data_IF_501028164116
#
_entry.id   IF_501028164116
#
_cell.length_a   1.000
_cell.length_b   1.000
_cell.length_c   1.000
_cell.angle_alpha   90.00
_cell.angle_beta   90.00
_cell.angle_gamma   90.00
#
_symmetry.space_group_name_H-M   'P 1'
#
loop_
_entity.id
_entity.type
_entity.pdbx_description
1 polymer ?
#
# COMPACT_ATOMS: atom_id res chain seq x y z
N UNK A 1 -25.69 -32.95 3.26
CA UNK A 1 -24.91 -32.78 2.96
C UNK A 1 -23.65 -33.64 2.44
N UNK A 2 -23.92 -33.59 0.82
CA UNK A 2 -22.49 -34.43 -0.09
C UNK A 2 -21.57 -34.33 0.50
N UNK A 3 -20.64 -35.66 -0.02
CA UNK A 3 -19.21 -35.85 0.41
C UNK A 3 -18.14 -34.97 -0.25
N UNK A 4 -19.28 -34.37 -1.48
CA UNK A 4 -18.13 -33.04 -1.75
C UNK A 4 -18.19 -31.90 -1.21
N UNK A 5 -19.37 -31.53 -0.09
CA UNK A 5 -19.04 -30.20 0.48
C UNK A 5 -17.51 -30.26 1.85
N UNK A 6 -17.82 -31.82 2.47
CA UNK A 6 -16.69 -32.05 3.39
C UNK A 6 -15.29 -32.00 3.12
N UNK A 7 -14.95 -32.24 1.74
CA UNK A 7 -13.97 -32.50 1.26
C UNK A 7 -13.35 -30.47 0.96
N UNK A 8 -14.19 -30.19 0.70
CA UNK A 8 -13.80 -28.81 -0.24
C UNK A 8 -13.58 -27.91 1.53
N UNK A 9 -14.64 -28.13 2.50
CA UNK A 9 -14.25 -27.41 4.06
C UNK A 9 -12.74 -27.88 4.52
N UNK A 10 -12.68 -29.55 4.20
CA UNK A 10 -11.08 -29.53 5.10
C UNK A 10 -10.07 -29.45 4.04
N UNK A 11 -9.89 -29.16 2.92
CA UNK A 11 -9.21 -28.57 2.15
C UNK A 11 -8.76 -26.77 2.68
N UNK A 12 -9.91 -26.25 2.44
CA UNK A 12 -9.80 -24.60 3.12
C UNK A 12 -9.49 -24.27 4.84
N UNK A 13 -9.80 -25.59 5.51
CA UNK A 13 -9.41 -25.61 6.71
C UNK A 13 -7.98 -26.02 6.88
N UNK A 14 -7.50 -26.89 6.26
CA UNK A 14 -5.72 -27.51 6.03
C UNK A 14 -4.27 -26.31 4.83
N UNK A 15 -5.51 -25.59 4.53
CA UNK A 15 -5.12 -24.18 3.72
C UNK A 15 -4.76 -23.31 4.80
N UNK A 16 -6.02 -22.77 5.45
CA UNK A 16 -6.11 -21.91 6.62
C UNK A 16 -4.85 -22.04 7.73
N UNK A 17 -4.79 -23.16 8.21
CA UNK A 17 -3.80 -23.93 9.17
C UNK A 17 -2.17 -23.96 8.53
N UNK A 18 -2.12 -24.39 7.00
CA UNK A 18 -0.70 -23.77 6.74
C UNK A 18 -0.35 -22.34 7.06
N UNK A 19 -1.68 -21.64 6.31
CA UNK A 19 -1.26 -20.20 6.47
C UNK A 19 -0.74 -19.33 7.93
N UNK A 20 -1.72 -20.05 8.98
CA UNK A 20 -1.33 -19.79 9.75
C UNK A 20 0.21 -20.03 10.58
N UNK A 21 0.75 -21.23 10.41
CA UNK A 21 1.86 -22.17 10.68
C UNK A 21 2.93 -20.70 10.11
N UNK A 22 2.83 -20.71 8.81
CA UNK A 22 3.81 -19.86 8.03
C UNK A 22 4.14 -18.68 8.30
N UNK A 23 2.78 -17.40 8.50
CA UNK A 23 2.95 -16.45 8.63
C UNK A 23 2.37 -15.97 10.29
N UNK A 24 2.30 -16.47 11.38
CA UNK A 24 1.43 -16.11 12.35
C UNK A 24 0.08 -15.40 12.58
N UNK A 25 -0.60 -14.66 13.43
CA UNK A 25 -1.87 -14.58 13.58
C UNK A 25 -1.92 -12.83 13.24
N UNK A 26 -1.87 -12.20 11.70
CA UNK A 26 -2.39 -11.08 11.34
C UNK A 26 -3.58 -11.08 10.78
N UNK A 27 -3.89 -9.81 10.06
CA UNK A 27 -5.52 -9.34 9.36
C UNK A 27 -5.26 -10.14 8.18
N UNK A 28 -4.09 -9.97 7.41
CA UNK A 28 -4.33 -10.77 6.15
C UNK A 28 -4.43 -12.41 6.00
N UNK A 29 -3.19 -12.75 7.25
CA UNK A 29 -3.60 -14.47 7.83
C UNK A 29 -5.01 -15.13 7.41
N UNK A 30 -5.85 -14.05 8.20
CA UNK A 30 -7.29 -14.12 8.16
C UNK A 30 -7.89 -13.79 7.44
N UNK A 31 -7.71 -13.17 5.98
CA UNK A 31 -7.68 -12.63 4.84
C UNK A 31 -7.57 -13.65 4.34
N UNK A 32 -6.50 -14.26 3.98
CA UNK A 32 -6.44 -15.77 3.09
C UNK A 32 -7.38 -16.49 3.70
N UNK A 33 -7.43 -16.87 4.85
CA UNK A 33 -8.30 -18.27 5.00
C UNK A 33 -9.80 -17.90 4.71
N UNK A 34 -10.17 -16.90 5.03
CA UNK A 34 -11.40 -16.14 4.28
C UNK A 34 -11.85 -16.59 3.24
N UNK A 35 -10.54 -15.95 2.18
CA UNK A 35 -10.97 -16.02 0.56
C UNK A 35 -10.67 -17.47 0.56
N UNK A 36 -9.85 -18.58 1.18
CA UNK A 36 -10.12 -19.81 1.03
C UNK A 36 -11.11 -20.72 1.09
N UNK A 37 -11.91 -20.05 2.30
CA UNK A 37 -12.91 -20.81 2.74
C UNK A 37 -14.13 -19.98 1.61
N UNK A 38 -14.19 -19.09 1.45
CA UNK A 38 -14.80 -18.29 0.25
C UNK A 38 -14.89 -18.80 -0.99
N UNK A 39 -13.60 -18.84 -2.19
CA UNK A 39 -13.58 -19.94 -2.82
C UNK A 39 -14.19 -21.83 -2.90
N UNK A 40 -14.29 -22.35 -2.34
CA UNK A 40 -14.95 -23.64 -1.93
C UNK A 40 -16.28 -23.39 -2.22
N UNK A 41 -16.80 -22.23 -1.88
CA UNK A 41 -18.54 -21.85 -1.50
C UNK A 41 -18.89 -21.02 -3.07
N UNK A 42 -17.68 -20.71 -4.08
CA UNK A 42 -18.08 -20.15 -5.01
C UNK A 42 -19.50 -20.83 -6.06
N UNK A 43 -20.60 -19.75 -6.39
CA UNK A 43 -21.01 -20.32 -7.47
C UNK A 43 -21.44 -19.03 -8.78
N UNK A 44 -20.53 -19.56 -9.54
CA UNK A 44 -20.33 -18.41 -10.42
C UNK A 44 -19.50 -19.53 -11.78
N UNK A 45 -19.77 -18.26 -13.40
CA UNK A 45 -18.49 -18.99 -14.22
C UNK A 45 -17.51 -19.29 -13.77
N UNK A 46 -16.58 -20.34 -14.51
CA UNK A 46 -15.72 -21.02 -13.92
C UNK A 46 -14.76 -20.31 -14.54
N UNK A 47 -14.78 -18.64 -15.27
CA UNK A 47 -13.31 -17.54 -15.65
C UNK A 47 -13.30 -17.49 -14.25
N UNK A 48 -14.45 -16.96 -13.63
CA UNK A 48 -14.53 -16.24 -12.33
C UNK A 48 -14.25 -16.90 -11.51
N UNK A 49 -14.56 -18.16 -11.32
CA UNK A 49 -13.51 -19.20 -9.96
C UNK A 49 -12.13 -19.17 -10.07
N UNK A 50 -11.75 -19.63 -11.74
CA UNK A 50 -10.45 -19.68 -11.90
C UNK A 50 -9.60 -18.56 -12.12
N UNK A 51 -10.25 -17.43 -11.89
CA UNK A 51 -9.64 -15.73 -11.55
C UNK A 51 -9.52 -15.83 -10.18
N UNK A 52 -10.47 -15.79 -9.36
CA UNK A 52 -10.56 -16.03 -7.61
C UNK A 52 -9.12 -17.23 -7.43
N UNK A 53 -9.43 -17.94 -7.77
CA UNK A 53 -7.57 -19.00 -7.40
C UNK A 53 -6.79 -18.80 -7.47
N UNK A 54 -6.70 -18.06 -8.74
CA UNK A 54 -5.22 -17.47 -9.56
C UNK A 54 -4.76 -16.39 -8.36
N UNK A 55 -5.92 -15.38 -8.21
CA UNK A 55 -5.54 -13.84 -7.61
C UNK A 55 -5.08 -14.66 -5.97
N UNK A 56 -5.66 -15.72 -5.53
CA UNK A 56 -5.36 -15.98 -4.28
C UNK A 56 -4.10 -16.19 -3.94
N UNK A 57 -3.47 -17.82 -5.35
CA UNK A 57 -2.30 -18.29 -5.25
C UNK A 57 -1.42 -17.44 -5.16
N UNK A 58 -1.46 -16.48 -6.20
CA UNK A 58 -0.29 -15.37 -6.01
C UNK A 58 -0.06 -14.40 -5.13
N UNK A 59 -1.17 -13.91 -4.53
CA UNK A 59 -1.59 -13.05 -3.06
C UNK A 59 -0.22 -13.90 -2.49
N UNK A 60 -0.21 -15.51 -2.11
CA UNK A 60 0.25 -16.67 -1.23
C UNK A 60 2.03 -16.24 -1.85
N UNK A 61 2.31 -16.13 -3.01
CA UNK A 61 3.54 -16.43 -3.51
C UNK A 61 4.15 -14.75 -3.53
N UNK A 62 3.43 -13.85 -3.26
CA UNK A 62 3.69 -12.32 -3.45
C UNK A 62 4.40 -12.14 -1.42
N UNK A 63 4.04 -13.12 -0.70
CA UNK A 63 4.48 -13.03 0.80
C UNK A 63 4.68 -11.73 1.04
N UNK A 64 3.47 -11.08 2.10
CA UNK A 64 3.73 -10.09 3.20
C UNK A 64 4.00 -8.47 2.29
N UNK A 65 4.72 -8.75 1.28
CA UNK A 65 4.94 -7.34 0.34
C UNK A 65 3.88 -6.74 0.30
N UNK A 66 3.64 -5.17 -0.54
CA UNK A 66 3.05 -4.35 -1.13
C UNK A 66 1.44 -4.89 -1.66
N UNK A 67 1.94 -6.34 -2.38
CA UNK A 67 1.09 -6.87 -3.65
C UNK A 67 -0.07 -7.34 -3.32
N UNK A 68 0.52 -8.13 -1.81
CA UNK A 68 -0.50 -9.32 -1.54
C UNK A 68 -1.93 -8.90 -1.14
N UNK A 69 -2.29 -7.99 -0.43
CA UNK A 69 -3.22 -7.21 0.05
C UNK A 69 -3.83 -6.74 -1.08
N UNK A 70 -3.29 -6.17 -2.16
CA UNK A 70 -4.10 -5.83 -3.33
C UNK A 70 -4.88 -6.80 -4.33
N UNK A 71 -4.44 -7.83 -4.22
CA UNK A 71 -4.24 -8.84 -5.14
C UNK A 71 -5.93 -9.84 -4.63
N UNK A 72 -5.52 -9.94 -3.02
CA UNK A 72 -6.52 -10.29 -1.83
C UNK A 72 -7.38 -9.59 -2.26
N UNK A 73 -7.72 -8.24 -2.75
CA UNK A 73 -9.30 -7.33 -2.23
C UNK A 73 -9.59 -7.32 -3.85
N UNK A 74 -9.07 -7.07 -5.48
CA UNK A 74 -9.17 -7.36 -6.35
C UNK A 74 -9.56 -8.80 -6.41
N UNK A 75 -9.58 -9.60 -6.32
CA UNK A 75 -10.51 -11.60 -6.02
C UNK A 75 -11.41 -11.12 -5.52
N UNK A 76 -11.64 -10.56 -4.43
CA UNK A 76 -12.92 -10.82 -3.53
C UNK A 76 -14.20 -9.60 -3.98
N UNK A 77 -13.21 -8.69 -4.78
CA UNK A 77 -14.53 -7.74 -4.97
C UNK A 77 -14.99 -8.47 -6.40
N UNK A 78 -14.70 -9.19 -7.44
CA UNK A 78 -14.72 -9.64 -8.50
C UNK A 78 -15.45 -10.99 -7.59
N UNK A 79 -15.11 -11.92 -6.39
CA UNK A 79 -16.63 -13.02 -6.47
C UNK A 79 -17.86 -12.21 -5.35
N UNK A 80 -17.83 -10.78 -4.90
CA UNK A 80 -19.07 -10.24 -4.67
C UNK A 80 -19.49 -9.90 -5.61
N UNK A 81 -19.39 -9.18 -6.68
CA UNK A 81 -19.90 -8.81 -7.78
C UNK A 81 -20.32 -10.14 -8.37
N UNK A 82 -19.55 -11.06 -8.99
CA UNK A 82 -20.48 -12.16 -9.99
C UNK A 82 -21.21 -13.41 -9.63
N UNK A 83 -20.40 -13.98 -7.72
CA UNK A 83 -21.41 -15.01 -7.36
C UNK A 83 -22.55 -15.00 -7.04
N UNK A 84 -23.04 -15.91 -7.38
CA UNK A 84 -24.48 -16.27 -6.91
C UNK A 84 -24.70 -17.12 -5.12
N UNK A 85 -23.42 -17.30 -5.08
CA UNK A 85 -23.88 -17.68 -3.52
C UNK A 85 -24.08 -16.53 -2.95
N UNK A 86 -24.60 -16.61 -1.55
CA UNK A 86 -24.89 -15.40 -0.57
C UNK A 86 -23.17 -15.56 0.60
N UNK A 87 -23.21 -17.08 0.66
CA UNK A 87 -22.43 -17.48 2.01
C UNK A 87 -20.79 -16.95 0.94
N UNK A 88 -20.95 -17.13 -0.01
CA UNK A 88 -19.39 -16.90 -0.59
C UNK A 88 -19.04 -15.21 -0.44
N UNK A 89 -20.01 -14.16 -1.33
CA UNK A 89 -19.92 -13.15 -1.06
C UNK A 89 -19.98 -12.47 0.60
N UNK A 90 -20.32 -13.29 1.72
CA UNK A 90 -19.90 -12.89 2.79
C UNK A 90 -18.68 -13.28 3.18
N UNK A 91 -18.18 -14.38 2.66
CA UNK A 91 -16.91 -14.85 3.31
C UNK A 91 -15.79 -13.77 2.28
N UNK A 92 -16.42 -13.30 1.12
CA UNK A 92 -15.25 -12.46 0.41
C UNK A 92 -15.66 -10.91 0.91
N UNK A 93 -16.47 -10.39 1.59
CA UNK A 93 -17.06 -9.42 1.91
C UNK A 93 -15.80 -8.84 3.71
N UNK A 94 -15.95 -10.17 4.02
CA UNK A 94 -15.10 -10.08 5.46
C UNK A 94 -13.84 -10.19 5.33
N UNK A 95 -13.73 -11.30 4.04
CA UNK A 95 -11.67 -11.00 3.18
C UNK A 95 -11.49 -9.41 3.18
N UNK A 96 -12.16 -8.57 2.52
CA UNK A 96 -12.42 -7.48 2.67
C UNK A 96 -11.66 -6.48 3.49
N UNK A 97 -13.13 -6.87 4.36
CA UNK A 97 -12.83 -6.04 5.43
C UNK A 97 -11.78 -6.49 6.41
N UNK A 98 -11.13 -7.46 6.45
CA UNK A 98 -9.85 -7.65 7.11
C UNK A 98 -8.68 -6.92 6.47
N UNK A 99 -8.74 -6.78 5.27
CA UNK A 99 -7.53 -6.29 4.05
C UNK A 99 -7.71 -4.87 4.71
N UNK A 100 -8.83 -3.91 4.75
CA UNK A 100 -8.77 -2.52 4.80
C UNK A 100 -8.51 -2.32 6.06
N UNK A 101 -8.74 -3.35 7.53
CA UNK A 101 -8.81 -3.17 8.74
C UNK A 101 -6.86 -2.88 9.21
N UNK A 102 -6.13 -4.05 8.27
CA UNK A 102 -5.25 -3.93 8.48
C UNK A 102 -4.23 -2.23 8.09
N UNK A 103 -4.82 -1.46 7.21
CA UNK A 103 -4.58 0.01 6.70
C UNK A 103 -3.71 0.05 5.93
N UNK A 104 -4.00 -1.20 4.91
CA UNK A 104 -2.86 -1.48 3.47
C UNK A 104 -3.61 -0.70 2.45
N UNK A 105 -4.82 -0.15 2.49
CA UNK A 105 -5.88 0.89 1.73
C UNK A 105 -6.41 1.39 2.43
N UNK A 106 -5.62 2.76 2.73
CA UNK A 106 -6.06 4.12 3.89
C UNK A 106 -7.14 4.84 2.31
N UNK A 107 -7.89 4.81 2.61
CA UNK A 107 -9.26 5.72 2.10
C UNK A 107 -9.87 4.25 1.57
N UNK A 108 -10.48 3.33 1.23
CA UNK A 108 -11.16 1.92 0.94
C UNK A 108 -12.25 1.88 2.13
N UNK A 109 -11.91 2.29 3.64
CA UNK A 109 -12.55 1.24 4.35
C UNK A 109 -14.29 1.80 4.55
N UNK A 110 -15.07 2.68 4.07
CA UNK A 110 -16.61 3.24 3.28
C UNK A 110 -16.89 1.70 2.64
N UNK A 111 -15.50 1.18 1.88
CA UNK A 111 -16.11 -0.13 1.15
C UNK A 111 -16.65 -1.07 2.24
N UNK A 112 -16.45 -1.10 2.98
CA UNK A 112 -17.07 -1.97 3.79
C UNK A 112 -18.47 -2.11 4.13
N UNK A 113 -19.03 -1.23 4.21
CA UNK A 113 -20.74 -1.16 4.60
C UNK A 113 -21.36 -1.48 3.12
N UNK A 114 -20.43 -0.84 1.92
CA UNK A 114 -21.18 -1.42 0.59
C UNK A 114 -21.31 -2.91 0.64
N UNK A 115 -19.80 -3.51 0.56
CA UNK A 115 -20.00 -4.97 0.09
C UNK A 115 -20.72 -6.01 1.39
N UNK A 116 -21.52 -5.43 2.88
CA UNK A 116 -21.54 -5.80 3.55
C UNK A 116 -23.44 -5.85 2.88
N UNK A 117 -23.96 -4.71 2.72
CA UNK A 117 -25.21 -4.49 1.70
C UNK A 117 -25.36 -5.06 0.87
N UNK A 118 -24.50 -4.85 -0.13
CA UNK A 118 -24.35 -5.78 -1.61
C UNK A 118 -24.64 -7.40 -1.14
N UNK A 119 -24.11 -8.15 -0.38
CA UNK A 119 -23.33 -9.39 -0.09
C UNK A 119 -24.79 -10.19 -0.06
N UNK A 120 -26.26 -9.98 0.75
CA UNK A 120 -27.71 -10.60 0.81
C UNK A 120 -28.72 -10.59 -0.91
N UNK A 121 -27.74 -9.18 -1.28
CA UNK A 121 -28.78 -8.83 -2.61
C UNK A 121 -29.01 -10.34 -3.81
N UNK A 122 -29.97 -10.69 -3.58
CA UNK A 122 -30.17 -12.10 -5.03
C UNK A 122 -30.12 -11.01 -6.36
N UNK A 123 -30.77 -10.36 -6.43
CA UNK A 123 -30.83 -10.02 -8.16
C UNK A 123 -29.55 -9.30 -8.39
N UNK A 124 -29.09 -10.00 -9.24
CA UNK A 124 -27.65 -9.13 -9.86
C UNK A 124 -28.07 -7.89 -10.44
N UNK A 125 -28.91 -7.71 -10.95
CA UNK A 125 -28.91 -5.95 -11.42
C UNK A 125 -28.69 -4.90 -10.60
N UNK A 126 -29.65 -5.16 -9.16
CA UNK A 126 -29.90 -4.24 -8.12
C UNK A 126 -27.83 -4.51 -7.05
N UNK A 127 -27.78 -5.70 -7.27
CA UNK A 127 -26.27 -5.40 -6.48
C UNK A 127 -25.09 -5.18 -7.26
N UNK A 128 -25.46 -5.33 -8.45
CA UNK A 128 -24.18 -4.50 -9.35
C UNK A 128 -24.66 -3.10 -9.28
N UNK A 129 -25.61 -2.33 -9.33
CA UNK A 129 -26.04 -1.04 -8.87
C UNK A 129 -25.69 -0.35 -7.52
N UNK A 130 -25.70 -1.03 -6.20
CA UNK A 130 -25.40 -0.98 -5.32
C UNK A 130 -23.80 -0.41 -4.94
N UNK A 131 -23.31 -1.80 -5.40
CA UNK A 131 -21.74 -1.67 -5.58
C UNK A 131 -21.03 -0.75 -6.43
N UNK A 132 -21.87 -0.32 -7.52
CA UNK A 132 -21.25 1.03 -8.22
C UNK A 132 -21.70 1.94 -8.07
N UNK A 133 -22.69 2.41 -7.17
CA UNK A 133 -22.79 3.47 -6.39
C UNK A 133 -22.82 3.66 -5.03
N UNK A 134 -21.95 2.41 -4.45
CA UNK A 134 -21.18 2.40 -3.20
C UNK A 134 -19.32 2.93 -3.89
N UNK A 135 -19.08 2.62 -4.85
CA UNK A 135 -17.88 2.77 -5.80
C UNK A 135 -17.88 4.80 -5.71
N UNK A 136 -18.83 4.76 -6.56
CA UNK A 136 -19.18 6.16 -6.98
C UNK A 136 -19.10 6.96 -5.54
N UNK A 137 -20.06 6.82 -4.82
CA UNK A 137 -19.95 7.71 -3.11
C UNK A 137 -19.18 7.74 -2.55
N UNK A 138 -17.86 6.53 -2.40
CA UNK A 138 -16.76 6.36 -2.11
C UNK A 138 -15.68 7.83 -2.95
N UNK A 139 -15.63 7.29 -4.10
CA UNK A 139 -15.15 8.63 -4.86
C UNK A 139 -15.76 10.54 -4.50
N UNK A 140 -16.59 10.29 -4.06
CA UNK A 140 -17.10 11.55 -3.63
C UNK A 140 -16.92 11.72 -2.34
N UNK A 141 -16.87 10.71 -1.74
CA UNK A 141 -16.23 11.53 -0.25
C UNK A 141 -15.02 11.29 0.19
N UNK A 142 -13.70 10.20 -0.46
CA UNK A 142 -12.60 10.10 -0.54
C UNK A 142 -12.02 11.44 -1.72
N UNK A 143 -12.63 11.41 -2.44
CA UNK A 143 -12.03 12.22 -3.29
C UNK A 143 -11.45 11.48 -4.80
N UNK A 144 -11.83 12.06 -6.14
CA UNK A 144 -11.18 10.90 -6.77
C UNK A 144 -9.36 11.02 -6.52
N UNK A 145 -9.07 9.63 -6.62
CA UNK A 145 -7.50 9.46 -6.20
C UNK A 145 -6.83 10.46 -7.21
N UNK A 146 -6.35 11.34 -7.29
CA UNK A 146 -5.48 11.79 -7.94
C UNK A 146 -3.97 11.17 -8.01
N UNK A 147 -3.32 10.86 -9.13
CA UNK A 147 -2.31 10.01 -9.49
C UNK A 147 -1.09 11.20 -9.26
N UNK A 148 -1.71 12.10 -8.52
CA UNK A 148 -0.96 13.85 -7.96
C UNK A 148 -1.21 14.43 -6.94
N UNK A 149 -1.55 13.54 -5.75
CA UNK A 149 -1.13 13.77 -4.28
C UNK A 149 0.62 13.74 -3.91
N UNK A 150 0.84 14.78 -3.70
CA UNK A 150 2.10 14.80 -3.07
C UNK A 150 2.22 14.87 -2.00
N UNK A 151 2.52 13.23 -1.86
CA UNK A 151 2.55 12.43 -0.83
C UNK A 151 3.94 13.19 0.12
N UNK A 152 4.01 13.89 0.99
CA UNK A 152 5.18 14.51 1.18
C UNK A 152 5.53 13.67 2.57
N UNK A 153 6.29 13.36 3.11
CA UNK A 153 7.22 13.07 4.31
C UNK A 153 7.29 14.38 4.86
N UNK A 154 6.76 14.99 6.27
CA UNK A 154 7.47 15.66 7.25
C UNK A 154 8.46 15.28 8.28
N UNK A 155 9.38 15.56 8.48
CA UNK A 155 10.32 15.05 9.45
C UNK A 155 10.38 16.21 10.82
N UNK A 156 9.90 15.46 12.09
CA UNK A 156 10.06 16.47 13.43
C UNK A 156 11.40 16.58 13.61
N UNK A 157 11.87 17.94 13.78
CA UNK A 157 13.32 18.06 14.16
C UNK A 157 13.18 17.63 15.85
N UNK A 158 14.96 17.40 15.98
CA UNK A 158 15.09 17.38 17.51
C UNK A 158 16.29 17.72 17.88
N UNK A 159 16.48 18.76 18.80
CA UNK A 159 17.33 20.03 19.57
C UNK A 159 18.54 19.23 19.88
N UNK A 160 19.35 19.07 19.90
CA UNK A 160 20.34 18.28 20.32
C UNK A 160 22.04 19.15 20.12
N UNK A 161 22.62 19.48 21.61
CA UNK A 161 23.98 20.12 21.47
C UNK A 161 24.08 21.18 20.74
N UNK A 162 23.13 22.57 20.82
CA UNK A 162 24.02 23.24 19.51
C UNK A 162 23.71 22.92 18.09
N UNK A 163 22.97 21.58 17.77
CA UNK A 163 22.27 20.96 16.19
C UNK A 163 21.11 21.00 16.32
N UNK A 164 20.28 21.38 15.13
CA UNK A 164 18.96 20.53 14.83
C UNK A 164 19.42 19.19 14.13
N UNK A 165 18.55 18.41 14.55
CA UNK A 165 18.92 17.09 13.79
C UNK A 165 17.46 16.13 13.52
N UNK A 166 17.47 15.90 12.35
CA UNK A 166 16.35 14.89 11.99
C UNK A 166 16.69 13.21 12.02
N UNK A 167 16.44 12.73 13.52
CA UNK A 167 17.28 11.50 12.88
C UNK A 167 16.84 9.97 12.92
N UNK A 168 15.23 10.35 12.59
CA UNK A 168 14.51 9.34 11.58
C UNK A 168 14.85 8.93 10.52
N UNK A 169 15.05 7.82 9.93
CA UNK A 169 15.50 7.31 8.62
C UNK A 169 14.37 7.55 8.06
N UNK A 170 14.20 7.32 6.91
CA UNK A 170 12.85 7.85 6.27
C UNK A 170 13.19 6.96 4.98
N UNK A 171 12.47 5.94 4.21
CA UNK A 171 12.34 5.71 2.35
C UNK A 171 11.80 6.34 1.94
N UNK A 172 11.58 7.32 0.70
CA UNK A 172 11.31 8.22 -0.43
C UNK A 172 11.20 6.92 -1.82
N UNK A 173 9.82 6.67 -2.08
CA UNK A 173 9.78 6.01 -3.27
C UNK A 173 8.73 6.55 -4.39
N UNK A 174 7.58 5.66 -5.20
CA UNK A 174 7.02 6.77 -6.02
C UNK A 174 5.51 6.96 -5.02
N UNK A 175 5.06 6.15 -4.26
CA UNK A 175 4.06 6.27 -3.26
C UNK A 175 4.42 7.14 -2.06
N UNK A 176 5.69 7.58 -1.88
CA UNK A 176 5.86 8.95 -1.25
C UNK A 176 7.13 9.72 -1.42
N UNK A 177 6.95 10.61 -2.47
CA UNK A 177 8.36 10.88 -3.52
C UNK A 177 9.08 11.92 -3.07
N UNK A 178 8.37 12.47 -1.38
CA UNK A 178 9.18 13.55 -1.49
C UNK A 178 9.16 13.62 -0.08
N UNK A 179 10.41 14.34 0.83
CA UNK A 179 10.43 14.51 2.47
C UNK A 179 10.70 15.85 2.28
N UNK A 180 10.03 16.28 3.15
CA UNK A 180 10.32 18.04 3.65
C UNK A 180 11.20 17.98 5.04
N UNK A 181 12.46 18.93 5.47
CA UNK A 181 12.62 19.17 6.18
C UNK A 181 12.45 20.58 6.86
N UNK A 182 11.32 20.77 7.72
CA UNK A 182 10.83 22.09 8.21
C UNK A 182 11.96 22.71 8.67
N UNK A 183 11.86 24.30 8.75
CA UNK A 183 13.26 25.16 9.12
C UNK A 183 13.29 25.19 10.33
N UNK A 184 14.51 24.75 10.97
CA UNK A 184 14.76 24.60 12.32
C UNK A 184 14.66 26.41 12.90
N UNK A 185 14.26 26.84 14.22
CA UNK A 185 13.47 27.90 14.01
C UNK A 185 14.48 29.43 14.44
N UNK A 186 15.96 28.71 13.91
CA UNK A 186 17.04 29.20 14.03
C UNK A 186 17.42 29.36 12.30
N UNK A 187 17.95 30.55 11.97
CA UNK A 187 19.03 30.07 10.52
C UNK A 187 19.84 29.62 10.90
N UNK A 188 20.41 28.40 10.05
CA UNK A 188 21.91 27.48 10.25
C UNK A 188 22.69 27.72 9.31
N UNK A 189 23.56 27.63 9.88
CA UNK A 189 24.73 28.09 9.08
C UNK A 189 24.89 27.50 7.79
N UNK A 190 24.91 25.91 8.31
CA UNK A 190 24.92 24.78 7.06
C UNK A 190 24.01 23.68 7.69
N UNK A 191 23.92 22.66 6.48
CA UNK A 191 22.84 21.11 6.37
C UNK A 191 23.86 20.27 5.80
N UNK A 192 24.28 19.63 6.65
CA UNK A 192 24.88 17.80 6.16
C UNK A 192 23.42 16.79 6.07
N UNK A 193 23.37 16.56 5.46
CA UNK A 193 22.25 14.99 4.61
C UNK A 193 23.00 14.35 4.75
N UNK A 194 22.80 13.03 5.16
CA UNK A 194 23.19 11.75 4.82
C UNK A 194 21.75 10.69 4.12
N UNK A 195 22.02 10.61 2.88
CA UNK A 195 21.27 9.71 1.83
C UNK A 195 21.90 8.29 0.82
N UNK A 196 21.41 7.53 0.41
CA UNK A 196 21.36 6.99 -0.43
C UNK A 196 20.58 6.74 -1.48
N UNK A 197 20.78 6.06 -2.68
CA UNK A 197 19.60 6.13 -3.71
C UNK A 197 19.98 4.93 -4.73
N UNK A 198 18.92 4.21 -4.71
CA UNK A 198 18.95 2.68 -5.44
C UNK A 198 17.56 2.43 -6.49
N UNK A 199 17.72 1.18 -6.85
CA UNK A 199 17.05 0.85 -7.76
C UNK A 199 16.64 0.82 -9.14
N UNK A 200 17.61 1.87 -9.49
CA UNK A 200 17.97 2.41 -10.96
C UNK A 200 18.92 1.47 -11.95
N UNK A 201 19.30 1.20 -12.48
CA UNK A 201 20.60 0.50 -12.95
C UNK A 201 21.22 1.09 -13.96
N UNK A 202 21.10 2.63 -13.99
CA UNK A 202 21.98 3.74 -14.89
C UNK A 202 22.51 4.14 -13.69
N UNK A 203 24.24 5.04 -13.73
CA UNK A 203 24.13 6.14 -13.16
C UNK A 203 23.52 7.65 -12.94
N UNK A 204 22.55 7.88 -13.32
CA UNK A 204 22.15 9.40 -13.66
C UNK A 204 21.18 9.28 -12.14
N UNK A 205 20.60 10.85 -12.23
CA UNK A 205 20.44 11.04 -10.54
C UNK A 205 19.10 10.61 -10.31
N UNK A 206 18.75 10.21 -9.19
CA UNK A 206 17.57 9.37 -8.67
C UNK A 206 16.50 10.43 -8.64
N UNK A 207 16.88 11.36 -7.95
CA UNK A 207 16.12 12.34 -7.32
C UNK A 207 17.11 13.47 -6.91
N UNK A 208 16.31 14.92 -6.51
CA UNK A 208 17.77 15.99 -5.89
C UNK A 208 17.10 16.13 -4.90
N UNK A 209 17.74 17.03 -3.56
CA UNK A 209 17.94 17.84 -2.35
C UNK A 209 17.32 19.45 -3.22
N UNK A 210 16.52 20.23 -2.71
CA UNK A 210 16.37 21.29 -3.29
C UNK A 210 16.41 22.33 -2.11
N UNK A 211 17.22 23.32 -1.61
CA UNK A 211 17.24 24.53 -1.08
C UNK A 211 16.92 25.46 -1.80
N UNK A 212 15.88 26.46 -1.74
CA UNK A 212 15.50 27.31 -2.25
C UNK A 212 15.82 27.63 -4.02
N UNK A 213 16.06 27.96 -4.54
CA UNK A 213 16.87 27.64 -5.95
C UNK A 213 17.73 26.81 -6.50
N UNK A 214 18.30 26.41 -5.07
CA UNK A 214 19.61 25.10 -5.54
C UNK A 214 18.92 23.94 -5.11
N UNK A 215 19.36 22.81 -6.28
CA UNK A 215 18.77 21.82 -6.66
C UNK A 215 20.29 21.02 -6.42
N UNK A 216 20.31 20.28 -5.96
CA UNK A 216 21.91 19.39 -5.83
C UNK A 216 21.36 17.39 -5.91
N UNK A 217 21.69 16.96 -7.49
CA UNK A 217 21.15 15.48 -7.44
C UNK A 217 21.74 14.48 -6.36
N UNK A 218 21.20 13.66 -6.14
CA UNK A 218 21.13 12.30 -5.59
C UNK A 218 21.55 11.17 -6.50
N UNK A 219 22.80 10.61 -6.62
CA UNK A 219 23.20 9.73 -7.52
C UNK A 219 23.10 8.05 -6.86
N UNK A 220 22.71 7.53 -7.41
CA UNK A 220 23.20 5.78 -6.97
C UNK A 220 23.89 5.69 -5.88
N UNK A 221 23.89 5.05 -5.03
CA UNK A 221 24.77 5.10 -4.00
C UNK A 221 24.68 5.71 -2.69
N UNK A 222 25.47 5.73 -1.97
CA UNK A 222 25.66 6.87 -0.41
C UNK A 222 26.16 7.79 -1.40
N UNK A 223 25.33 9.11 -0.51
CA UNK A 223 25.69 10.89 -0.67
C UNK A 223 25.83 11.28 0.73
N UNK A 224 26.94 11.46 0.62
CA UNK A 224 27.18 12.60 2.08
C UNK A 224 26.99 14.24 1.14
N UNK A 225 25.65 14.74 1.54
CA UNK A 225 25.43 16.49 0.74
C UNK A 225 25.90 17.08 2.06
N UNK A 226 26.59 19.08 2.18
CA UNK A 226 26.75 19.37 2.43
C UNK A 226 25.89 21.17 2.15
N UNK A 227 25.13 21.52 2.79
CA UNK A 227 24.40 22.61 2.00
C UNK A 227 24.98 23.77 2.98
N UNK A 228 25.97 24.60 2.63
CA UNK A 228 26.34 25.90 2.59
C UNK A 228 24.71 27.02 2.26
N UNK A 229 24.62 27.60 4.01
CA UNK A 229 23.94 28.65 4.03
C UNK A 229 22.39 28.03 3.45
N UNK A 230 21.61 27.37 4.16
CA UNK A 230 20.48 26.37 3.61
C UNK A 230 19.31 27.17 4.09
N UNK A 231 18.60 27.65 2.43
CA UNK A 231 17.38 27.81 2.93
C UNK A 231 16.06 27.21 3.19
N UNK A 232 15.62 27.14 3.94
CA UNK A 232 14.59 26.27 4.54
C UNK A 232 13.06 27.07 3.47
N UNK A 233 12.14 25.85 3.47
CA UNK A 233 11.95 24.16 3.53
C UNK A 233 13.05 23.41 2.97
N UNK A 234 14.03 22.65 3.30
CA UNK A 234 14.62 21.54 2.17
C UNK A 234 14.04 20.64 1.80
N UNK A 235 13.76 20.11 0.93
CA UNK A 235 13.02 19.19 0.60
C UNK A 235 14.07 18.06 -0.53
N UNK A 236 13.61 16.69 -0.73
CA UNK A 236 14.21 15.85 -1.17
C UNK A 236 13.58 14.76 -1.81
N UNK A 237 14.27 14.85 -3.08
CA UNK A 237 12.47 14.47 -3.76
C UNK A 237 13.02 13.25 -4.84
N UNK A 238 12.15 12.45 -5.76
CA UNK A 238 12.24 11.48 -6.22
C UNK A 238 11.95 12.54 -7.58
N UNK A 239 12.59 12.36 -8.72
CA UNK A 239 12.68 13.12 -9.77
C UNK A 239 12.36 11.87 -11.15
N UNK A 240 12.98 10.95 -11.44
CA UNK A 240 12.72 9.85 -11.96
C UNK A 240 11.44 9.10 -12.56
N UNK A 241 10.56 9.34 -12.97
CA UNK A 241 9.69 8.60 -13.45
C UNK A 241 9.53 6.59 -12.82
N UNK A 242 8.50 6.20 -13.28
CA UNK A 242 8.43 4.90 -13.49
C UNK A 242 8.32 4.45 -14.40
N UNK A 243 9.44 3.70 -14.46
CA UNK A 243 9.36 2.38 -15.42
C UNK A 243 9.49 1.35 -14.61
N UNK A 244 8.99 -0.03 -16.05
CA UNK A 244 9.38 -1.51 -15.85
C UNK A 244 10.39 -1.69 -15.03
N UNK A 245 10.35 -2.37 -14.16
CA UNK A 245 11.59 -2.83 -13.52
C UNK A 245 12.64 -1.98 -12.81
N UNK A 246 12.40 -0.74 -12.82
CA UNK A 246 13.15 0.27 -11.91
C UNK A 246 11.93 1.14 -10.95
N UNK A 247 12.70 0.62 -9.91
CA UNK A 247 11.78 1.42 -8.61
C UNK A 247 12.58 2.83 -8.09
N UNK A 248 13.05 3.27 -8.01
CA UNK A 248 13.30 4.83 -7.86
C UNK A 248 13.02 4.55 -6.15
N UNK A 249 13.92 5.02 -5.33
CA UNK A 249 14.15 4.55 -3.87
C UNK A 249 15.13 5.81 -3.60
N UNK A 250 14.87 6.66 -2.74
CA UNK A 250 15.97 7.39 -1.93
C UNK A 250 15.92 7.02 -0.59
N UNK A 251 16.66 6.49 0.48
CA UNK A 251 16.79 6.16 1.89
C UNK A 251 17.06 7.62 1.88
N UNK A 252 16.68 8.12 3.46
CA UNK A 252 17.21 9.39 4.36
C UNK A 252 17.96 8.91 5.69
N UNK A 253 19.24 8.76 5.63
CA UNK A 253 19.55 8.50 7.30
C UNK A 253 19.20 9.29 8.23
N UNK A 254 20.39 10.46 8.04
CA UNK A 254 20.04 11.20 8.76
C UNK A 254 20.19 12.88 8.37
N UNK A 255 19.52 13.97 8.78
CA UNK A 255 20.32 15.40 8.34
C UNK A 255 20.43 15.70 9.97
N UNK A 256 21.57 16.66 9.91
CA UNK A 256 22.13 18.03 10.95
C UNK A 256 22.46 19.12 10.30
N UNK A 257 21.76 20.18 10.89
CA UNK A 257 21.61 21.51 11.13
C UNK A 257 22.75 22.48 11.90
N UNK A 258 23.84 22.71 11.39
CA UNK A 258 24.47 23.56 12.40
C UNK A 258 24.03 24.95 12.49
N UNK A 259 23.88 25.20 13.80
CA UNK A 259 23.34 26.77 14.56
C UNK A 259 24.36 28.09 14.10
#
# INVERSE_FOLDING_TARGET
MSHTLKARLFFALSAALGVLILHGFSFFTLAVCLYATGTALIKAPLSVTYSAIILGGLSLLIAAGSGGPALIMIGALLVVLLSESPASRYLFALCAAAILIEGSIEGLLPLIAVLFIASPVNRDKWRKVILAGGVVLLLIITGIPSARENRFLVLQEVLFQEAVVWPMPAELNLGMPELILKAPGKEPVSLRLEVSAGGVRDNDPVGYVTSARRRIPVYPGENTLIIEDPEFPVSIRISRPWKPFSHPVIHFYSAEATI
#
